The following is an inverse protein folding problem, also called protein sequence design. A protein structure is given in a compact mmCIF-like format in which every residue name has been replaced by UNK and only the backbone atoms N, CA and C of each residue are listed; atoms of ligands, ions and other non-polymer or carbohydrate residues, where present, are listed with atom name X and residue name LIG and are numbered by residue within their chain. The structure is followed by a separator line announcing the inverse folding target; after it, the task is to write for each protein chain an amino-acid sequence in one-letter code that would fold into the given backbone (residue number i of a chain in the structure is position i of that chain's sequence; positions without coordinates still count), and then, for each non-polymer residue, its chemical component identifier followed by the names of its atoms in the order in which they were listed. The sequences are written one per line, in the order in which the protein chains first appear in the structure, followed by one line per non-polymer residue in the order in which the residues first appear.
data_IF_451344658185
#
_entry.id   IF_451344658185
#
_cell.length_a   1.000
_cell.length_b   1.000
_cell.length_c   1.000
_cell.angle_alpha   90.00
_cell.angle_beta   90.00
_cell.angle_gamma   90.00
#
_symmetry.space_group_name_H-M   'P 1'
#
loop_
_entity.id
_entity.type
_entity.pdbx_description
1 polymer ?
#
# COMPACT_ATOMS: atom_id res chain seq x y z
N UNK A 1 -19.48 -20.72 29.90
CA UNK A 1 -18.49 -19.53 28.97
C UNK A 1 -17.82 -19.34 27.86
N UNK A 2 -18.34 -20.09 27.04
CA UNK A 2 -18.17 -20.64 25.39
C UNK A 2 -19.28 -19.84 24.65
N UNK A 3 -20.25 -19.30 24.90
CA UNK A 3 -21.34 -18.69 23.96
C UNK A 3 -20.39 -16.87 23.40
N UNK A 4 -19.94 -16.59 24.88
CA UNK A 4 -19.54 -15.20 24.29
C UNK A 4 -18.18 -15.13 23.91
N UNK A 5 -17.37 -15.93 23.54
CA UNK A 5 -16.49 -16.79 22.90
C UNK A 5 -16.79 -16.91 21.15
N UNK A 6 -17.67 -17.50 21.18
CA UNK A 6 -18.17 -17.93 19.74
C UNK A 6 -18.96 -16.60 19.29
N UNK A 7 -19.58 -15.53 20.32
CA UNK A 7 -20.02 -14.55 19.93
C UNK A 7 -19.16 -13.35 19.30
N UNK A 8 -18.15 -13.04 19.93
CA UNK A 8 -16.98 -11.86 19.96
C UNK A 8 -15.79 -12.64 18.71
N UNK A 9 -15.80 -13.90 18.84
CA UNK A 9 -15.42 -14.44 17.40
C UNK A 9 -15.62 -14.13 16.07
N UNK A 10 -17.09 -14.12 15.96
CA UNK A 10 -18.02 -14.24 15.11
C UNK A 10 -18.02 -12.78 14.30
N UNK A 11 -17.93 -11.91 15.67
CA UNK A 11 -18.06 -10.30 15.24
C UNK A 11 -16.21 -9.97 14.72
N UNK A 12 -15.43 -10.42 15.13
CA UNK A 12 -13.95 -10.24 15.25
C UNK A 12 -14.24 -10.83 13.71
N UNK A 13 -14.15 -12.11 13.36
CA UNK A 13 -13.85 -12.50 12.05
C UNK A 13 -14.84 -11.45 11.00
N UNK A 14 -16.13 -11.05 11.28
CA UNK A 14 -16.71 -10.39 10.33
C UNK A 14 -16.13 -8.71 10.29
N UNK A 15 -15.88 -8.22 11.29
CA UNK A 15 -15.28 -6.54 11.00
C UNK A 15 -13.86 -6.89 10.33
N UNK A 16 -12.85 -7.66 10.74
CA UNK A 16 -11.55 -7.80 9.93
C UNK A 16 -11.13 -8.67 8.77
N UNK A 17 -12.43 -8.99 8.45
CA UNK A 17 -12.58 -9.87 6.77
C UNK A 17 -13.10 -8.88 6.12
N UNK A 18 -14.51 -8.97 5.43
CA UNK A 18 -15.21 -8.42 4.65
C UNK A 18 -14.95 -6.75 4.60
N UNK A 19 -15.18 -6.12 5.35
CA UNK A 19 -15.18 -4.72 5.69
C UNK A 19 -13.54 -3.73 5.66
N UNK A 20 -12.92 -4.36 6.30
CA UNK A 20 -11.45 -4.16 6.28
C UNK A 20 -10.72 -4.52 4.84
N UNK A 21 -11.01 -5.20 3.79
CA UNK A 21 -10.80 -5.77 2.78
C UNK A 21 -11.72 -5.06 1.74
N UNK A 22 -12.75 -4.38 2.37
CA UNK A 22 -13.71 -3.47 1.22
C UNK A 22 -12.86 -2.39 1.35
N UNK A 23 -13.07 -1.83 2.74
CA UNK A 23 -12.19 -0.36 2.59
C UNK A 23 -10.90 -0.01 2.17
N UNK A 24 -9.85 -1.29 2.45
CA UNK A 24 -8.55 -1.09 1.56
C UNK A 24 -8.36 -1.53 0.40
N UNK A 25 -9.32 -2.26 -0.32
CA UNK A 25 -9.40 -2.32 -1.84
C UNK A 25 -10.17 -0.90 -2.50
N UNK A 26 -11.11 -0.13 -1.60
CA UNK A 26 -12.17 0.58 -2.25
C UNK A 26 -11.50 2.23 -2.08
N UNK A 27 -10.27 2.20 -1.36
CA UNK A 27 -9.64 3.25 -1.05
C UNK A 27 -8.36 3.18 -2.29
N UNK A 28 -8.05 2.13 -2.71
CA UNK A 28 -6.99 1.84 -3.21
C UNK A 28 -7.44 1.88 -4.90
N UNK A 29 -8.56 1.47 -5.25
CA UNK A 29 -9.59 1.67 -6.29
C UNK A 29 -9.85 3.32 -6.37
N UNK A 30 -10.36 3.75 -5.58
CA UNK A 30 -10.46 5.09 -5.24
C UNK A 30 -9.51 6.16 -6.00
N UNK A 31 -8.22 5.79 -5.33
CA UNK A 31 -7.27 6.64 -5.63
C UNK A 31 -7.03 6.45 -6.89
N UNK A 32 -7.26 4.94 -7.82
CA UNK A 32 -6.25 5.25 -8.99
C UNK A 32 -7.28 5.21 -10.14
N UNK A 33 -8.95 5.50 -9.63
CA UNK A 33 -9.32 6.46 -10.71
C UNK A 33 -9.47 7.87 -10.58
N UNK A 34 -9.45 8.50 -9.20
CA UNK A 34 -9.08 10.32 -9.11
C UNK A 34 -7.73 10.27 -9.89
N UNK A 35 -6.77 9.69 -9.75
CA UNK A 35 -5.59 9.98 -10.01
C UNK A 35 -5.47 9.54 -11.84
N UNK A 36 -6.40 8.89 -12.12
CA UNK A 36 -6.20 8.91 -13.92
C UNK A 36 -5.20 7.60 -14.08
N UNK A 37 -5.70 6.92 -13.47
CA UNK A 37 -4.49 5.50 -13.45
C UNK A 37 -2.57 5.88 -13.83
N UNK A 38 -2.88 6.53 -12.57
CA UNK A 38 -0.97 6.65 -12.66
C UNK A 38 -0.07 5.71 -12.24
N UNK A 39 -0.64 4.27 -12.15
CA UNK A 39 -0.22 3.16 -12.64
C UNK A 39 0.73 3.07 -14.17
N UNK A 40 -0.44 3.56 -14.99
CA UNK A 40 0.72 3.67 -16.13
C UNK A 40 2.09 4.23 -16.23
N UNK A 41 2.26 4.73 -15.93
CA UNK A 41 3.25 5.55 -15.71
C UNK A 41 4.45 5.40 -15.10
N UNK A 42 4.55 3.73 -14.07
CA UNK A 42 5.59 3.11 -13.67
C UNK A 42 6.51 3.04 -14.22
N UNK A 43 6.77 2.56 -15.97
CA UNK A 43 8.37 2.32 -16.69
C UNK A 43 9.01 3.75 -16.31
N UNK A 44 7.92 4.61 -16.68
CA UNK A 44 8.51 6.48 -16.56
C UNK A 44 9.25 6.38 -15.23
N UNK A 45 8.73 5.92 -14.01
CA UNK A 45 8.85 6.40 -12.73
C UNK A 45 10.29 5.39 -12.40
N UNK A 46 10.45 3.92 -12.36
CA UNK A 46 11.42 3.31 -12.28
C UNK A 46 12.30 3.43 -13.02
N UNK A 47 12.78 4.21 -14.45
CA UNK A 47 13.77 4.87 -14.95
C UNK A 47 14.45 6.00 -14.17
N UNK A 48 13.48 6.48 -13.79
CA UNK A 48 14.07 7.86 -12.74
C UNK A 48 14.51 7.28 -11.49
N UNK A 49 13.57 6.32 -10.87
CA UNK A 49 14.45 5.95 -9.60
C UNK A 49 16.04 5.11 -10.08
N UNK A 50 16.23 4.66 -11.48
CA UNK A 50 17.25 4.24 -11.57
C UNK A 50 18.34 5.45 -12.04
N UNK A 51 18.27 6.55 -12.42
CA UNK A 51 18.25 7.88 -12.90
C UNK A 51 19.20 8.13 -11.76
N UNK A 52 20.28 8.49 -11.77
CA UNK A 52 21.47 9.27 -10.88
C UNK A 52 21.20 10.55 -11.33
N UNK A 53 19.93 11.50 -11.50
CA UNK A 53 19.95 12.83 -11.03
C UNK A 53 20.07 13.45 -9.62
N UNK A 54 20.65 14.18 -9.65
CA UNK A 54 21.61 14.67 -8.31
C UNK A 54 20.94 15.08 -7.41
N UNK A 55 21.22 14.38 -6.29
CA UNK A 55 21.25 15.14 -4.83
C UNK A 55 19.74 16.34 -4.51
N UNK A 56 18.43 15.66 -4.85
CA UNK A 56 17.70 16.56 -4.17
C UNK A 56 18.19 16.22 -2.35
N UNK A 57 17.63 17.27 -1.89
CA UNK A 57 17.79 17.06 -0.22
C UNK A 57 17.03 16.37 0.69
N UNK A 58 17.58 15.20 0.82
CA UNK A 58 17.41 14.07 1.03
C UNK A 58 18.27 12.75 1.41
N UNK A 59 18.15 12.64 2.83
CA UNK A 59 19.08 11.77 3.39
C UNK A 59 19.58 10.68 2.76
N UNK A 60 18.67 10.07 2.04
CA UNK A 60 18.93 8.61 1.58
C UNK A 60 18.70 8.68 -0.31
N UNK A 61 19.43 8.07 -0.99
CA UNK A 61 18.91 8.28 -2.22
C UNK A 61 18.09 7.57 -2.61
N UNK A 62 17.14 8.02 -3.70
CA UNK A 62 16.00 7.37 -4.32
C UNK A 62 15.56 5.77 -4.36
N UNK A 63 17.40 5.41 -4.94
CA UNK A 63 17.10 4.10 -4.74
C UNK A 63 17.17 3.27 -4.04
N UNK A 64 18.16 3.62 -2.78
CA UNK A 64 18.17 3.38 -1.34
C UNK A 64 16.89 3.29 -0.71
N UNK A 65 15.78 4.35 -0.80
CA UNK A 65 14.77 4.25 -0.54
C UNK A 65 13.72 3.19 -1.02
N UNK A 66 14.05 2.74 -1.87
CA UNK A 66 13.17 1.62 -2.71
C UNK A 66 13.63 0.62 -2.84
N UNK A 67 15.06 0.32 -2.91
CA UNK A 67 15.09 -0.91 -1.88
C UNK A 67 14.47 -1.55 -0.26
N UNK A 68 14.82 -0.42 0.55
CA UNK A 68 14.49 -0.51 1.75
C UNK A 68 12.30 -1.04 1.78
N UNK A 69 11.68 -0.14 1.42
CA UNK A 69 10.77 -0.63 0.86
C UNK A 69 10.23 -1.70 -0.06
N UNK A 70 10.71 -2.42 -0.55
CA UNK A 70 10.38 -3.43 -0.97
C UNK A 70 11.15 -4.96 -0.58
N UNK A 71 12.18 -4.37 0.65
CA UNK A 71 12.64 -5.50 1.60
C UNK A 71 11.68 -5.77 2.75
N UNK A 72 10.72 -4.72 3.04
CA UNK A 72 10.01 -4.79 3.82
C UNK A 72 9.02 -5.65 3.76
N UNK A 73 9.07 -7.03 4.19
CA UNK A 73 7.91 -8.05 4.34
C UNK A 73 7.04 -7.94 5.33
#
# INVERSE_FOLDING_TARGET
MESLGQFVSGLSNWVWGPPMLLLLMGTHLFLTIRLRFIQCYLPGAIKLSLQRTGEGEGDISHFGALMTALAAN
#
